data_IF_978601745489
#
_entry.id   IF_978601745489
#
_cell.length_a   1.000
_cell.length_b   1.000
_cell.length_c   1.000
_cell.angle_alpha   90.00
_cell.angle_beta   90.00
_cell.angle_gamma   90.00
#
_symmetry.space_group_name_H-M   'P 1'
#
loop_
_entity.id
_entity.type
_entity.pdbx_description
1 polymer ?
#
# COMPACT_ATOMS: atom_id res chain seq x y z
N UNK A 1 20.51 4.92 11.22
CA UNK A 1 21.87 5.62 10.48
C UNK A 1 21.66 6.13 8.93
N UNK A 2 22.80 6.54 9.59
CA UNK A 2 22.85 7.26 7.75
C UNK A 2 22.62 6.31 6.46
N UNK A 3 21.52 6.94 5.65
CA UNK A 3 21.16 6.08 4.36
C UNK A 3 20.60 7.56 3.23
N UNK A 4 22.11 7.87 2.28
CA UNK A 4 21.66 8.71 1.43
C UNK A 4 20.89 8.75 0.31
N UNK A 5 20.36 7.65 -0.07
CA UNK A 5 19.65 7.06 -0.82
C UNK A 5 18.11 7.21 -0.63
N UNK A 6 17.87 7.08 0.61
CA UNK A 6 16.38 7.46 1.68
C UNK A 6 16.92 8.78 2.10
N UNK A 7 17.88 9.67 1.87
CA UNK A 7 17.76 11.08 2.44
C UNK A 7 17.99 10.89 4.21
N UNK A 8 18.46 10.25 4.49
CA UNK A 8 19.07 10.11 5.99
C UNK A 8 20.62 10.74 6.06
N UNK A 9 20.66 11.89 5.49
CA UNK A 9 22.19 12.42 6.15
C UNK A 9 23.08 12.22 7.34
N UNK A 10 21.87 11.84 8.41
CA UNK A 10 22.89 12.07 9.59
C UNK A 10 22.02 10.52 10.56
N UNK A 11 23.46 10.59 11.66
CA UNK A 11 22.64 9.48 12.18
C UNK A 11 22.37 9.90 13.10
N UNK A 12 20.98 9.38 13.81
CA UNK A 12 19.57 10.28 14.52
C UNK A 12 19.38 9.14 15.37
N UNK A 13 19.92 9.20 16.66
CA UNK A 13 19.49 8.92 18.02
C UNK A 13 18.29 9.44 19.16
N UNK A 14 17.53 8.42 18.75
CA UNK A 14 15.95 8.56 19.19
C UNK A 14 15.56 8.52 20.88
N UNK A 15 16.79 8.15 21.53
CA UNK A 15 16.97 7.82 23.18
C UNK A 15 15.76 7.50 23.29
N UNK A 16 15.14 6.28 23.43
CA UNK A 16 14.13 5.82 23.64
C UNK A 16 12.26 6.80 23.75
N UNK A 17 12.27 7.40 22.99
CA UNK A 17 11.52 8.44 22.60
C UNK A 17 10.10 7.24 21.94
N UNK A 18 9.38 7.49 22.01
CA UNK A 18 7.75 7.34 21.72
C UNK A 18 8.04 7.23 20.06
N UNK A 19 7.14 5.86 19.17
CA UNK A 19 7.45 5.72 17.87
C UNK A 19 6.14 6.85 17.60
N UNK A 20 5.91 7.50 16.38
CA UNK A 20 4.93 8.24 15.93
C UNK A 20 4.44 7.09 14.96
N UNK A 21 3.26 7.27 14.93
CA UNK A 21 2.36 6.42 14.09
C UNK A 21 2.35 6.85 12.46
N UNK A 22 2.78 6.57 11.49
CA UNK A 22 2.22 7.29 10.08
C UNK A 22 0.86 6.49 9.85
N UNK A 23 0.61 7.61 8.70
CA UNK A 23 -0.97 7.79 7.74
C UNK A 23 -1.00 7.98 6.85
N UNK A 24 -1.46 7.01 6.07
CA UNK A 24 -1.20 6.54 4.36
C UNK A 24 -2.50 7.30 3.69
N UNK A 25 -2.84 8.44 2.82
CA UNK A 25 -3.88 8.89 3.18
C UNK A 25 -3.85 9.48 1.75
N UNK A 26 -5.23 9.72 0.75
CA UNK A 26 -5.11 10.42 -0.41
C UNK A 26 -5.26 9.33 -1.70
N UNK A 27 -6.53 9.50 -2.19
CA UNK A 27 -5.89 9.29 -3.51
C UNK A 27 -6.01 7.50 -3.52
N UNK A 28 -6.04 6.57 -2.47
CA UNK A 28 -5.64 5.38 -2.52
C UNK A 28 -7.41 4.49 -2.55
N UNK A 29 -7.03 3.30 -3.01
CA UNK A 29 -8.03 1.91 -3.36
C UNK A 29 -7.63 0.67 -2.71
N UNK A 30 -9.09 -0.02 -2.61
CA UNK A 30 -8.44 -1.37 -2.59
C UNK A 30 -7.41 -2.44 -2.94
N UNK A 31 -7.72 -2.05 -4.85
CA UNK A 31 -6.70 -2.62 -5.98
C UNK A 31 -5.18 -2.45 -5.58
N UNK A 32 -5.01 -1.62 -4.83
CA UNK A 32 -3.52 -1.03 -4.21
C UNK A 32 -3.09 -1.84 -3.02
N UNK A 33 -3.66 -2.07 -2.63
CA UNK A 33 -3.18 -2.92 -1.03
C UNK A 33 -1.57 -3.69 -1.17
N UNK A 34 -1.58 -4.36 -1.79
CA UNK A 34 -0.14 -5.30 -2.24
C UNK A 34 1.02 -3.95 -1.96
N UNK A 35 0.42 -2.93 -2.81
CA UNK A 35 1.73 -1.96 -2.93
C UNK A 35 1.71 -1.04 -1.81
N UNK A 36 0.85 -0.89 -0.97
CA UNK A 36 0.47 -0.03 0.27
C UNK A 36 1.55 -1.06 1.19
N UNK A 37 1.31 -2.23 1.56
CA UNK A 37 1.98 -3.40 2.51
C UNK A 37 2.99 -3.37 2.18
N UNK A 38 3.94 -3.49 0.72
CA UNK A 38 5.10 -3.11 0.66
C UNK A 38 5.55 -2.34 1.11
N UNK A 39 5.70 -0.94 0.16
CA UNK A 39 6.10 -0.12 0.85
C UNK A 39 5.83 1.05 2.43
N UNK A 40 5.23 0.41 2.98
CA UNK A 40 4.63 1.22 4.41
C UNK A 40 4.71 0.51 5.31
N UNK A 41 4.36 -0.73 5.25
CA UNK A 41 4.64 -2.10 6.18
C UNK A 41 3.26 -2.02 6.84
N UNK A 42 3.37 -2.57 8.23
CA UNK A 42 2.67 -2.44 9.45
C UNK A 42 2.07 -1.83 10.33
N UNK A 43 3.10 -1.10 10.60
CA UNK A 43 2.66 0.04 11.96
C UNK A 43 2.53 1.38 11.14
N UNK A 44 1.41 1.20 10.47
CA UNK A 44 0.52 2.54 9.86
C UNK A 44 -0.72 2.53 9.77
N UNK A 45 -1.35 3.76 9.86
CA UNK A 45 -2.69 3.60 9.42
C UNK A 45 -3.15 4.09 7.73
N UNK A 46 -3.88 3.31 7.21
CA UNK A 46 -3.92 3.12 5.66
C UNK A 46 -5.57 4.10 5.67
N UNK A 47 -6.07 4.98 5.38
CA UNK A 47 -6.91 5.97 4.54
C UNK A 47 -7.32 5.64 3.60
N UNK A 48 -9.14 5.47 3.66
CA UNK A 48 -9.52 5.22 1.97
C UNK A 48 -10.82 5.90 2.57
N UNK A 49 -10.76 7.60 2.00
CA UNK A 49 -11.73 8.24 2.32
C UNK A 49 -12.72 7.78 1.13
N UNK A 50 -13.12 8.47 -0.24
CA UNK A 50 -12.97 8.37 -1.34
C UNK A 50 -13.43 6.87 -1.84
N UNK A 51 -12.20 5.77 -1.35
CA UNK A 51 -12.19 4.58 -1.56
C UNK A 51 -13.45 3.50 -0.52
N UNK A 52 -14.07 4.65 0.34
CA UNK A 52 -14.79 3.77 1.53
C UNK A 52 -16.23 4.28 0.84
N UNK A 53 -16.56 5.70 1.04
CA UNK A 53 -17.41 6.54 0.92
C UNK A 53 -18.18 6.38 -0.74
N UNK A 54 -17.03 6.68 -1.79
CA UNK A 54 -17.74 5.69 -3.07
C UNK A 54 -17.68 4.91 -3.87
N UNK A 55 -18.17 3.74 -2.87
CA UNK A 55 -18.18 2.43 -2.92
C UNK A 55 -19.72 2.49 -3.52
N UNK A 56 -19.91 1.68 -4.47
CA UNK A 56 -21.50 1.58 -5.57
C UNK A 56 -22.59 1.03 -4.58
N UNK A 57 -22.48 0.01 -3.58
CA UNK A 57 -23.50 -0.51 -3.04
C UNK A 57 -23.43 -0.11 -1.47
N UNK A 58 -22.74 1.22 -1.44
CA UNK A 58 -23.02 1.95 -0.49
C UNK A 58 -21.47 2.13 1.18
N UNK A 59 -21.45 3.09 1.97
CA UNK A 59 -20.45 3.01 3.00
C UNK A 59 -20.16 1.97 3.54
N UNK A 60 -21.38 1.03 3.86
CA UNK A 60 -20.57 -0.55 4.91
C UNK A 60 -20.03 -1.50 3.77
N UNK A 61 -20.24 -1.40 2.56
CA UNK A 61 -19.86 -2.37 1.53
C UNK A 61 -18.44 -1.85 1.26
N UNK A 62 -17.91 -0.62 0.97
CA UNK A 62 -16.62 0.16 1.09
C UNK A 62 -15.50 -0.09 2.21
N UNK A 63 -16.08 -0.21 3.58
CA UNK A 63 -15.34 -0.20 4.85
C UNK A 63 -15.13 -1.66 4.92
N UNK A 64 -16.07 -2.69 4.18
CA UNK A 64 -15.95 -3.97 4.25
C UNK A 64 -14.69 -4.60 3.23
N UNK A 65 -15.11 -3.57 1.88
CA UNK A 65 -13.99 -4.35 0.91
C UNK A 65 -12.60 -4.07 0.94
N UNK A 66 -12.74 -3.00 1.76
CA UNK A 66 -11.20 -2.48 2.60
C UNK A 66 -10.29 -3.33 3.58
N UNK A 67 -10.80 -3.59 4.31
CA UNK A 67 -10.60 -4.63 5.13
C UNK A 67 -10.40 -6.45 5.12
N UNK A 68 -11.46 -6.91 4.02
CA UNK A 68 -11.02 -8.19 3.59
C UNK A 68 -9.70 -7.94 2.45
N UNK A 69 -9.55 -6.58 1.56
CA UNK A 69 -8.61 -6.60 1.24
C UNK A 69 -7.01 -6.55 1.57
N UNK A 70 -7.19 -5.99 2.66
CA UNK A 70 -6.35 -5.38 4.04
C UNK A 70 -5.89 -7.28 4.43
N UNK A 71 -6.67 -7.70 5.08
CA UNK A 71 -6.76 -9.02 5.98
C UNK A 71 -5.95 -10.41 4.95
N UNK A 72 -6.86 -10.21 3.69
CA UNK A 72 -6.20 -11.31 2.76
C UNK A 72 -4.68 -11.18 2.26
N UNK A 73 -4.35 -9.54 2.22
CA UNK A 73 -3.06 -9.48 1.51
C UNK A 73 -2.15 -9.65 2.56
N UNK A 74 -2.47 -9.36 4.18
CA UNK A 74 -1.35 -9.98 5.40
C UNK A 74 -1.37 -11.36 5.33
N UNK A 75 -2.73 -12.16 5.18
CA UNK A 75 -2.40 -13.55 5.09
C UNK A 75 -1.39 -13.75 3.88
N UNK A 76 -1.90 -13.74 3.16
CA UNK A 76 -0.80 -14.17 1.95
C UNK A 76 0.72 -13.55 2.16
N UNK A 77 1.00 -12.53 2.61
CA UNK A 77 2.46 -12.08 3.03
C UNK A 77 2.88 -12.91 4.30
N UNK A 78 1.99 -13.50 4.99
CA UNK A 78 2.53 -14.24 6.37
C UNK A 78 2.67 -15.93 5.87
N UNK A 79 2.22 -16.38 4.53
CA UNK A 79 2.19 -17.49 4.16
C UNK A 79 3.00 -17.48 3.28
N UNK A 80 4.18 -16.64 3.00
CA UNK A 80 5.59 -16.32 2.25
C UNK A 80 5.02 -15.99 0.79
N UNK A 81 3.89 -15.54 0.23
CA UNK A 81 3.70 -15.46 -1.36
C UNK A 81 4.18 -14.04 -1.43
N UNK A 82 4.64 -14.13 -2.79
CA UNK A 82 5.49 -12.59 -3.49
C UNK A 82 4.20 -11.80 -3.92
N UNK A 83 3.85 -11.45 -2.47
CA UNK A 83 2.42 -10.63 -2.84
C UNK A 83 2.71 -9.51 -3.65
N UNK A 84 3.93 -9.01 -3.85
CA UNK A 84 4.02 -7.63 -4.44
C UNK A 84 3.67 -8.00 -6.11
N UNK A 85 3.94 -8.85 -6.06
CA UNK A 85 3.97 -9.54 -7.74
C UNK A 85 2.69 -10.58 -7.76
N UNK A 86 2.10 -10.90 -7.02
CA UNK A 86 0.66 -12.07 -6.81
C UNK A 86 -0.53 -10.80 -6.37
N UNK A 87 -0.60 -9.48 -6.16
CA UNK A 87 -1.06 -9.05 -5.26
C UNK A 87 -2.54 -8.88 -6.05
N UNK A 88 -2.27 -8.51 -7.29
CA UNK A 88 -3.80 -8.49 -8.30
C UNK A 88 -4.21 -9.86 -7.77
N UNK A 89 -3.94 -11.19 -7.99
CA UNK A 89 -4.84 -12.14 -8.61
C UNK A 89 -5.09 -12.72 -7.00
N UNK A 90 -4.04 -12.01 -5.54
CA UNK A 90 -4.50 -12.53 -3.88
C UNK A 90 -6.36 -11.80 -3.93
N UNK A 91 -6.32 -10.51 -4.29
CA UNK A 91 -7.11 -9.62 -4.58
C UNK A 91 -8.43 -10.30 -5.25
N UNK A 92 -7.97 -10.87 -6.09
CA UNK A 92 -9.36 -11.62 -7.11
C UNK A 92 -9.59 -12.57 -6.57
N UNK A 93 -9.06 -13.50 -5.68
CA UNK A 93 -8.96 -14.40 -5.10
C UNK A 93 -10.18 -13.92 -3.98
N UNK A 94 -9.54 -13.45 -3.35
CA UNK A 94 -10.75 -12.84 -2.08
C UNK A 94 -12.32 -12.44 -2.60
N UNK A 95 -12.22 -11.86 -3.72
CA UNK A 95 -13.29 -10.98 -4.28
C UNK A 95 -14.37 -12.37 -5.33
N UNK A 96 -13.59 -13.40 -5.19
CA UNK A 96 -14.44 -14.61 -5.40
C UNK A 96 -15.50 -14.67 -4.66
N UNK A 97 -15.47 -14.52 -3.06
CA UNK A 97 -16.46 -14.75 -2.42
C UNK A 97 -16.38 -13.14 -1.17
N UNK A 98 -16.20 -12.01 -1.43
CA UNK A 98 -16.67 -11.13 -0.93
C UNK A 98 -16.96 -10.31 -2.23
N UNK A 99 -18.21 -10.35 -2.33
CA UNK A 99 -19.02 -9.20 -3.42
C UNK A 99 -18.63 -7.58 -3.18
N UNK A 100 -18.70 -7.05 -1.70
CA UNK A 100 -17.89 -5.85 -1.41
C UNK A 100 -16.76 -5.26 -2.43
N UNK A 101 -15.66 -6.30 -2.07
CA UNK A 101 -14.36 -6.33 -2.40
C UNK A 101 -14.19 -6.46 -4.37
N UNK A 102 -15.04 -7.25 -4.75
CA UNK A 102 -15.52 -7.37 -5.91
C UNK A 102 -15.99 -6.13 -6.62
N UNK A 103 -16.98 -5.39 -6.18
CA UNK A 103 -17.18 -4.17 -6.66
C UNK A 103 -16.31 -3.49 -6.91
N UNK A 104 -15.40 -3.02 -5.54
CA UNK A 104 -14.30 -1.93 -5.59
C UNK A 104 -13.45 -2.31 -6.28
N UNK A 105 -12.92 -3.36 -7.05
CA UNK A 105 -12.16 -3.69 -7.42
C UNK A 105 -12.68 -3.20 -9.14
N UNK A 106 -13.83 -3.50 -9.30
CA UNK A 106 -14.24 -3.40 -10.71
C UNK A 106 -14.26 -1.83 -11.12
N UNK A 107 -14.45 -1.01 -9.69
CA UNK A 107 -14.60 0.23 -10.08
C UNK A 107 -13.30 1.12 -9.88
N UNK A 108 -12.31 0.65 -8.80
CA UNK A 108 -11.19 1.72 -9.12
C UNK A 108 -9.94 0.88 -9.80
N UNK A 109 -10.37 -0.19 -10.42
CA UNK A 109 -9.12 -0.91 -11.23
C UNK A 109 -7.96 -0.48 -12.10
N UNK A 110 -8.68 0.83 -12.97
CA UNK A 110 -7.57 1.76 -14.23
C UNK A 110 -7.25 2.72 -13.07
N UNK A 111 -7.95 3.20 -12.07
CA UNK A 111 -7.55 3.99 -11.64
C UNK A 111 -6.07 4.25 -10.95
N UNK A 112 -5.05 4.83 -11.36
CA UNK A 112 -3.81 5.38 -11.06
C UNK A 112 -3.27 6.41 -10.99
N UNK A 113 -2.35 7.24 -9.94
CA UNK A 113 -1.93 8.52 -9.97
C UNK A 113 -0.31 8.29 -10.46
N UNK A 114 0.06 8.15 -11.75
CA UNK A 114 0.92 8.42 -12.32
C UNK A 114 2.16 9.55 -13.13
N UNK A 115 2.68 10.53 -12.24
CA UNK A 115 3.12 11.59 -12.34
C UNK A 115 4.67 11.74 -11.86
N UNK A 116 5.86 12.66 -12.87
CA UNK A 116 6.56 12.97 -12.41
C UNK A 116 6.69 13.79 -10.87
N UNK A 117 7.92 12.70 -9.89
CA UNK A 117 8.10 13.42 -8.79
C UNK A 117 8.88 14.81 -8.31
N UNK A 118 8.08 15.71 -7.99
CA UNK A 118 9.20 16.89 -7.78
C UNK A 118 10.21 16.76 -6.76
N UNK A 119 10.21 15.98 -6.02
CA UNK A 119 11.21 15.88 -4.43
C UNK A 119 11.25 14.44 -4.83
N UNK A 120 12.43 14.80 -5.00
CA UNK A 120 13.45 12.98 -5.45
C UNK A 120 15.12 13.03 -5.01
N UNK A 121 15.38 11.86 -4.93
CA UNK A 121 17.04 11.93 -4.30
C UNK A 121 17.91 11.94 -5.01
N UNK A 122 18.77 13.04 -4.46
CA UNK A 122 19.83 13.29 -5.54
C UNK A 122 20.78 12.29 -4.90
N UNK A 123 20.93 10.90 -4.79
CA UNK A 123 21.82 9.73 -4.78
C UNK A 123 21.33 8.89 -4.97
N UNK A 124 21.22 8.54 -6.17
CA UNK A 124 20.77 7.40 -6.98
C UNK A 124 21.69 6.27 -6.68
N UNK A 125 21.63 5.02 -6.40
CA UNK A 125 22.68 3.51 -7.09
C UNK A 125 23.58 3.35 -8.44
N UNK A 126 23.95 3.92 -8.93
CA UNK A 126 24.95 3.90 -9.64
C UNK A 126 25.08 2.19 -10.54
N UNK A 127 24.15 1.92 -11.14
CA UNK A 127 23.96 0.55 -11.55
C UNK A 127 25.46 0.05 -12.32
N UNK A 128 26.39 -0.24 -11.39
CA UNK A 128 27.53 -1.24 -12.02
C UNK A 128 27.35 -2.14 -12.63
N UNK A 129 28.02 -2.04 -14.21
CA UNK A 129 27.71 -2.61 -15.28
C UNK A 129 28.16 -4.05 -14.86
N UNK A 130 27.54 -5.49 -14.87
CA UNK A 130 28.01 -6.08 -14.83
C UNK A 130 28.55 -6.95 -16.20
N UNK A 131 30.08 -7.13 -15.90
CA UNK A 131 31.03 -7.15 -17.25
C UNK A 131 30.46 -9.21 -17.19
#
# INVERSE_FOLDING_TARGET
>A
PQNLETGLFFDQEWASLNKVMPVASGGIHAGQMHQLIHYLGEDVILQFGGGTIGHPDGIQAGATANRVALEAMILARNEGRDYLREGTKILEQAARWCTPLKAALETWKDVTFNYESTDTADFVPTATPSF
#
